data_IF_101292331231
#
_entry.id   IF_101292331231
#
_cell.length_a   1.000
_cell.length_b   1.000
_cell.length_c   1.000
_cell.angle_alpha   90.00
_cell.angle_beta   90.00
_cell.angle_gamma   90.00
#
_symmetry.space_group_name_H-M   'P 1'
#
loop_
_entity.id
_entity.type
_entity.pdbx_description
1 polymer ?
#
# COMPACT_ATOMS: atom_id res chain seq x y z
N UNK A 1 -19.53 -17.70 -5.25
CA UNK A 1 -18.35 -17.12 -3.87
C UNK A 1 -19.06 -15.71 -2.84
N UNK A 2 -18.63 -16.05 -1.82
CA UNK A 2 -19.60 -14.69 -0.87
C UNK A 2 -18.60 -13.43 -1.25
N UNK A 3 -19.27 -12.62 -1.57
CA UNK A 3 -19.09 -11.29 -1.53
C UNK A 3 -18.26 -10.49 -0.54
N UNK A 4 -17.23 -10.25 -0.49
CA UNK A 4 -16.22 -9.21 0.79
C UNK A 4 -17.28 -8.23 1.01
N UNK A 5 -17.09 -7.40 1.75
CA UNK A 5 -17.91 -5.87 2.83
C UNK A 5 -16.55 -5.45 2.53
N UNK A 6 -17.33 -3.65 2.33
CA UNK A 6 -16.02 -3.14 3.00
C UNK A 6 -16.94 -2.05 4.02
N UNK A 7 -15.86 -1.96 4.84
CA UNK A 7 -16.85 -1.40 6.20
C UNK A 7 -15.47 0.06 6.26
N UNK A 8 -16.23 1.07 6.82
CA UNK A 8 -14.80 2.19 7.28
C UNK A 8 -14.89 1.73 9.06
N UNK A 9 -13.35 2.43 9.17
CA UNK A 9 -13.53 2.36 11.01
C UNK A 9 -12.80 3.35 11.00
N UNK A 10 -13.52 3.92 12.32
CA UNK A 10 -13.01 5.22 13.06
C UNK A 10 -11.33 5.36 13.52
N UNK A 11 -11.16 6.35 13.68
CA UNK A 11 -9.36 6.53 13.58
C UNK A 11 -9.09 7.79 14.19
N UNK A 12 -8.03 8.33 14.46
CA UNK A 12 -7.44 9.82 14.69
C UNK A 12 -6.38 10.28 14.51
N UNK A 13 -5.94 10.84 13.95
CA UNK A 13 -4.96 11.24 13.37
C UNK A 13 -3.53 10.90 14.14
N UNK A 14 -2.50 10.99 13.78
CA UNK A 14 -1.15 10.61 14.04
C UNK A 14 -0.29 12.06 13.82
N UNK A 15 0.54 12.56 14.79
CA UNK A 15 1.35 13.30 15.15
C UNK A 15 2.48 12.96 14.17
N UNK A 16 3.63 13.85 12.87
CA UNK A 16 4.32 13.67 11.92
C UNK A 16 4.55 12.34 11.24
N UNK A 17 2.94 11.80 10.61
CA UNK A 17 3.38 11.15 9.36
C UNK A 17 3.80 11.84 8.38
N UNK A 18 4.44 12.43 8.33
CA UNK A 18 5.10 13.49 7.17
C UNK A 18 6.18 12.57 6.17
N UNK A 19 5.47 12.25 4.81
CA UNK A 19 6.86 11.03 4.31
C UNK A 19 8.07 11.97 4.08
N UNK A 20 9.31 11.89 3.88
CA UNK A 20 10.55 12.34 3.43
C UNK A 20 10.81 12.23 1.93
N UNK A 21 11.73 12.91 1.59
CA UNK A 21 11.83 12.20 0.27
C UNK A 21 12.19 10.72 -0.33
N UNK A 22 12.28 10.51 0.81
CA UNK A 22 12.16 9.15 0.63
C UNK A 22 11.38 7.74 1.23
N UNK A 23 9.89 8.80 2.01
CA UNK A 23 9.06 7.89 2.17
C UNK A 23 8.56 7.71 3.93
N UNK A 24 7.84 7.48 4.30
CA UNK A 24 8.07 7.50 5.50
C UNK A 24 8.45 6.74 6.33
N UNK A 25 9.34 6.62 7.78
CA UNK A 25 10.33 5.89 8.25
C UNK A 25 10.01 5.95 9.66
N UNK A 26 9.91 5.13 10.23
CA UNK A 26 9.99 5.29 11.90
C UNK A 26 9.69 3.62 12.27
N UNK A 27 10.18 3.65 13.96
CA UNK A 27 10.70 2.35 14.33
C UNK A 27 9.56 1.58 14.17
N UNK A 28 9.73 -0.05 14.09
CA UNK A 28 8.31 -1.10 13.81
C UNK A 28 7.69 -1.23 14.72
N UNK A 29 7.74 -0.76 16.32
CA UNK A 29 7.05 -0.89 17.28
C UNK A 29 5.86 1.00 17.18
N UNK A 30 6.06 1.61 16.03
CA UNK A 30 4.93 2.53 15.75
C UNK A 30 3.98 2.15 14.92
N UNK A 31 5.00 1.60 13.51
CA UNK A 31 4.29 1.26 12.36
C UNK A 31 2.94 -0.43 13.33
N UNK A 32 3.35 -0.92 13.89
CA UNK A 32 2.72 -1.93 14.86
C UNK A 32 1.14 -1.12 15.60
N UNK A 33 1.43 0.45 16.20
CA UNK A 33 0.42 0.81 16.79
C UNK A 33 -1.07 0.59 15.82
N UNK A 34 -1.93 -0.02 16.39
CA UNK A 34 -2.99 0.22 15.45
C UNK A 34 -3.58 1.61 15.07
N UNK A 35 -3.86 1.40 13.69
CA UNK A 35 -4.58 2.65 12.94
C UNK A 35 -3.23 3.18 12.32
N UNK A 36 -1.75 2.56 12.48
CA UNK A 36 -0.66 3.80 12.16
C UNK A 36 -0.82 3.95 11.05
N UNK A 37 0.15 2.64 10.88
CA UNK A 37 -0.57 2.12 8.91
C UNK A 37 -1.17 2.26 8.24
N UNK A 38 -2.28 2.15 8.82
CA UNK A 38 -3.84 2.26 8.16
C UNK A 38 -3.93 3.69 7.34
N UNK A 39 -3.95 4.59 8.60
CA UNK A 39 -3.86 6.61 8.09
C UNK A 39 -2.95 6.56 7.67
N UNK A 40 -2.16 6.20 7.27
CA UNK A 40 -0.74 6.96 6.26
C UNK A 40 -1.40 6.10 4.86
N UNK A 41 -1.91 5.11 4.36
CA UNK A 41 -1.91 4.20 4.08
C UNK A 41 -3.19 4.71 2.60
N UNK A 42 -4.86 4.90 3.65
CA UNK A 42 -5.70 6.05 3.21
C UNK A 42 -5.47 7.24 3.14
N UNK A 43 -4.38 7.78 3.89
CA UNK A 43 -4.00 9.27 3.24
C UNK A 43 -3.65 9.51 2.57
N UNK A 44 -2.79 8.43 1.30
CA UNK A 44 -2.14 7.95 0.26
C UNK A 44 -3.57 7.80 -0.48
N UNK A 45 -4.70 6.99 -0.76
CA UNK A 45 -5.36 7.10 -1.26
C UNK A 45 -6.11 8.44 -1.54
N UNK A 46 -6.37 9.17 -0.54
CA UNK A 46 -7.07 10.28 -0.60
C UNK A 46 -6.19 11.40 -1.41
N UNK A 47 -5.41 11.15 -1.35
CA UNK A 47 -4.07 12.01 -2.11
C UNK A 47 -4.00 11.50 -3.64
N UNK A 48 -4.26 10.37 -3.99
CA UNK A 48 -4.20 9.81 -4.91
C UNK A 48 -5.69 10.38 -6.04
N UNK A 49 -6.72 10.73 -5.06
CA UNK A 49 -7.93 10.79 -5.38
C UNK A 49 -8.72 9.71 -5.84
N UNK A 50 -10.15 9.14 -5.77
CA UNK A 50 -11.16 8.34 -6.03
C UNK A 50 -11.04 7.82 -7.26
N UNK A 51 -10.45 8.79 -7.90
CA UNK A 51 -10.24 8.55 -9.40
C UNK A 51 -9.34 7.83 -10.14
N UNK A 52 -8.45 8.35 -9.50
CA UNK A 52 -6.82 7.28 -9.85
C UNK A 52 -6.57 6.45 -9.02
N UNK A 53 -7.56 5.83 -8.11
CA UNK A 53 -7.32 4.80 -7.49
C UNK A 53 -8.69 3.41 -7.76
N UNK A 54 -10.01 4.08 -7.90
CA UNK A 54 -10.80 2.92 -8.63
C UNK A 54 -10.24 2.63 -9.68
N UNK A 55 -10.56 0.79 -10.07
CA UNK A 55 -10.02 0.11 -10.88
C UNK A 55 -8.76 0.18 -11.24
N UNK A 56 -7.43 0.55 -10.60
CA UNK A 56 -6.42 1.11 -10.30
C UNK A 56 -6.02 -0.93 -10.54
N UNK A 57 -4.36 -0.90 -10.80
CA UNK A 57 -3.40 -2.05 -10.38
C UNK A 57 -2.54 -1.24 -9.46
N UNK A 58 -2.37 -1.50 -8.64
CA UNK A 58 -0.67 -1.58 -7.46
C UNK A 58 -0.21 -2.69 -7.44
N UNK A 59 1.17 -2.24 -7.13
CA UNK A 59 2.13 -3.03 -6.69
C UNK A 59 2.53 -2.62 -5.39
N UNK A 60 2.77 -3.91 -4.84
CA UNK A 60 2.85 -4.10 -2.81
C UNK A 60 4.13 -4.92 -2.69
N UNK A 61 5.03 -4.27 -2.44
CA UNK A 61 6.35 -5.20 -1.97
C UNK A 61 7.48 -4.91 -1.31
N UNK A 62 8.57 -5.37 -0.80
CA UNK A 62 9.39 -4.63 -0.11
C UNK A 62 11.14 -5.21 -0.43
N UNK A 63 11.72 -4.88 1.25
CA UNK A 63 12.89 -5.38 1.19
C UNK A 63 13.07 -6.90 2.13
N UNK A 64 11.87 -7.38 2.66
CA UNK A 64 11.63 -8.21 3.27
C UNK A 64 12.24 -8.03 4.70
N UNK A 65 12.18 -6.45 5.35
CA UNK A 65 12.28 -6.47 6.70
C UNK A 65 11.11 -6.80 7.60
N UNK A 66 11.37 -7.30 8.48
CA UNK A 66 10.42 -7.50 9.85
C UNK A 66 9.33 -6.44 9.41
N UNK A 67 7.95 -7.14 10.08
CA UNK A 67 6.57 -6.84 9.50
C UNK A 67 6.19 -6.09 8.02
N UNK A 68 7.21 -6.73 6.81
CA UNK A 68 6.56 -6.21 5.60
C UNK A 68 5.62 -7.48 5.21
N UNK A 69 5.25 -8.52 5.83
CA UNK A 69 4.49 -9.57 5.05
C UNK A 69 2.98 -9.19 6.15
N UNK A 70 3.00 -8.29 7.57
CA UNK A 70 1.82 -8.58 8.03
C UNK A 70 1.23 -6.90 7.46
N UNK A 71 2.37 -5.84 7.01
CA UNK A 71 1.99 -5.08 5.99
C UNK A 71 1.39 -4.85 4.64
N UNK A 72 1.86 -5.95 4.21
CA UNK A 72 1.25 -6.32 2.76
C UNK A 72 0.14 -6.46 2.82
N UNK A 73 -0.64 -7.62 3.90
CA UNK A 73 -2.08 -7.67 4.21
C UNK A 73 -2.81 -6.64 4.39
N UNK A 74 -2.54 -5.61 4.99
CA UNK A 74 -3.09 -4.52 5.66
C UNK A 74 -2.92 -3.60 4.31
N UNK A 75 -2.43 -3.72 3.39
CA UNK A 75 -2.48 -2.52 2.29
C UNK A 75 -3.64 -3.30 1.52
N UNK A 76 -3.19 -5.11 0.99
CA UNK A 76 -4.49 -5.64 0.06
C UNK A 76 -5.82 -5.06 0.39
N UNK A 77 -6.10 -4.89 1.99
CA UNK A 77 -7.51 -5.45 2.71
C UNK A 77 -8.03 -3.71 2.21
N UNK A 78 -7.23 -2.75 2.17
CA UNK A 78 -7.18 -1.56 2.28
C UNK A 78 -7.68 -1.12 0.72
N UNK A 79 -6.84 -1.33 0.19
CA UNK A 79 -6.88 -1.55 -1.57
C UNK A 79 -8.00 -1.60 -1.93
N UNK A 80 -8.27 -3.27 -1.69
CA UNK A 80 -10.03 -3.94 -2.09
C UNK A 80 -11.37 -2.41 -1.59
N UNK A 81 -10.74 -2.35 -0.23
CA UNK A 81 -11.92 -1.25 0.47
C UNK A 81 -11.89 0.04 -0.14
N UNK A 82 -10.62 0.34 -1.43
CA UNK A 82 -10.91 1.83 -2.21
C UNK A 82 -10.71 1.73 -3.15
N UNK A 83 -11.27 0.60 -3.01
CA UNK A 83 -11.88 -0.04 -5.08
C UNK A 83 -10.64 0.10 -6.03
N UNK A 84 -9.28 -0.21 -5.58
CA UNK A 84 -8.35 -0.93 -6.31
C UNK A 84 -9.34 -2.11 -6.75
N UNK A 85 -8.76 -2.61 -8.37
CA UNK A 85 -8.82 -3.69 -8.92
C UNK A 85 -7.88 -4.60 -9.07
N UNK A 86 -7.01 -4.16 -8.96
CA UNK A 86 -5.67 -5.51 -8.55
C UNK A 86 -4.50 -4.96 -7.82
N UNK A 87 -3.64 -6.05 -7.44
CA UNK A 87 -2.44 -5.58 -6.55
C UNK A 87 -1.55 -6.99 -7.15
N UNK A 88 -0.12 -6.25 -7.54
CA UNK A 88 0.70 -7.14 -7.84
C UNK A 88 1.50 -7.18 -6.93
N UNK A 89 1.61 -8.71 -6.37
CA UNK A 89 3.00 -8.62 -5.05
C UNK A 89 4.03 -9.53 -5.44
N UNK A 90 5.24 -9.44 -5.42
CA UNK A 90 6.43 -10.04 -5.82
C UNK A 90 6.49 -11.66 -4.79
N UNK A 91 7.27 -12.48 -5.26
CA UNK A 91 6.69 -13.48 -4.18
C UNK A 91 7.72 -13.45 -2.77
N UNK A 92 7.27 -13.69 -1.95
CA UNK A 92 7.02 -13.65 -0.88
C UNK A 92 7.23 -11.58 -0.08
N UNK A 93 6.78 -11.13 -0.79
CA UNK A 93 6.63 -9.95 -1.14
C UNK A 93 7.95 -9.39 -1.58
N UNK A 94 8.52 -9.54 -1.79
CA UNK A 94 10.12 -9.20 -2.09
C UNK A 94 9.91 -8.70 -3.33
N UNK A 95 10.35 -7.56 -3.75
CA UNK A 95 10.80 -6.86 -4.75
C UNK A 95 11.90 -5.84 -4.61
N UNK A 96 13.18 -5.66 -4.91
CA UNK A 96 13.81 -4.21 -5.07
C UNK A 96 13.34 -3.24 -5.81
N UNK A 97 13.65 -1.87 -5.06
CA UNK A 97 12.83 -0.57 -5.01
C UNK A 97 13.29 -0.68 -6.92
N UNK A 98 14.21 -1.09 -7.64
CA UNK A 98 14.79 -1.06 -9.29
C UNK A 98 13.49 -1.93 -9.88
N UNK A 99 13.18 -3.05 -9.06
CA UNK A 99 12.42 -3.97 -10.03
C UNK A 99 10.98 -3.54 -9.23
N UNK A 100 10.59 -2.79 -8.65
CA UNK A 100 9.16 -1.88 -8.04
C UNK A 100 9.06 -1.23 -9.48
N UNK A 101 10.26 -0.14 -9.98
CA UNK A 101 10.10 0.27 -11.01
C UNK A 101 9.67 0.49 -12.08
N UNK A 102 10.64 -0.92 -12.14
CA UNK A 102 10.70 -1.46 -13.67
C UNK A 102 9.30 -2.47 -14.32
N UNK A 103 8.70 -2.81 -12.84
CA UNK A 103 7.02 -3.77 -13.07
C UNK A 103 6.15 -2.48 -13.23
N UNK A 104 6.18 -1.03 -12.11
CA UNK A 104 5.05 -0.31 -13.24
C UNK A 104 5.09 0.25 -14.55
N UNK A 105 6.64 0.35 -15.38
CA UNK A 105 7.12 0.59 -16.23
C UNK A 105 6.16 -0.38 -17.05
N UNK A 106 6.94 -1.51 -17.20
CA UNK A 106 6.97 -2.22 -18.34
C UNK A 106 5.97 -3.74 -18.26
N UNK A 107 5.57 -4.17 -16.92
CA UNK A 107 4.69 -5.47 -16.96
C UNK A 107 3.37 -4.60 -17.36
N UNK A 108 2.81 -5.79 -18.24
CA UNK A 108 1.65 -5.59 -18.63
C UNK A 108 0.87 -7.22 -18.17
N UNK A 109 -0.28 -6.72 -17.86
CA UNK A 109 -1.25 -8.09 -17.17
C UNK A 109 -1.91 -8.74 -18.42
N UNK A 110 -2.49 -9.94 -18.30
CA UNK A 110 -2.75 -11.07 -19.30
C UNK A 110 -4.15 -9.90 -20.09
N UNK A 111 -4.94 -9.37 -19.04
CA UNK A 111 -5.88 -8.25 -19.59
C UNK A 111 -5.34 -6.92 -20.24
N UNK A 112 -4.58 -6.67 -20.37
CA UNK A 112 -3.56 -5.29 -20.67
C UNK A 112 -3.33 -4.45 -19.70
N UNK A 113 -4.08 -4.53 -18.44
CA UNK A 113 -3.56 -3.90 -17.25
C UNK A 113 -1.81 -3.46 -17.01
N UNK A 114 -1.90 -2.13 -16.60
CA UNK A 114 -1.24 -1.69 -16.29
C UNK A 114 -0.49 -1.19 -14.59
N UNK A 115 0.31 -1.22 -13.90
CA UNK A 115 0.77 -0.63 -12.86
C UNK A 115 0.40 0.34 -12.69
N UNK A 116 -0.20 1.70 -11.93
CA UNK A 116 -0.39 3.34 -12.17
C UNK A 116 0.14 3.36 -10.61
N UNK A 117 0.73 2.74 -10.01
CA UNK A 117 1.85 3.09 -8.49
C UNK A 117 1.85 2.03 -7.59
N UNK A 118 3.21 1.98 -6.87
CA UNK A 118 3.33 1.35 -5.91
C UNK A 118 3.68 1.94 -4.62
N UNK A 119 3.07 0.69 -3.61
CA UNK A 119 3.89 0.81 -1.86
C UNK A 119 5.03 0.02 -2.05
N UNK A 120 5.89 0.50 -1.56
CA UNK A 120 7.30 0.19 -1.16
C UNK A 120 7.69 0.04 0.23
N UNK A 121 7.71 -1.35 0.77
CA UNK A 121 8.11 -1.56 2.30
C UNK A 121 9.57 -1.67 2.10
N UNK A 122 9.83 -0.88 2.68
CA UNK A 122 11.26 -0.31 2.70
C UNK A 122 12.06 0.79 3.64
N UNK A 123 13.09 0.48 4.11
CA UNK A 123 13.58 1.43 5.22
C UNK A 123 14.86 1.79 4.47
N UNK A 124 15.78 1.81 3.25
CA UNK A 124 16.80 1.25 2.58
C UNK A 124 17.70 0.98 3.59
N UNK A 125 18.71 1.88 3.71
CA UNK A 125 20.03 1.20 4.28
C UNK A 125 19.62 1.42 5.87
N UNK A 126 18.53 1.79 6.42
CA UNK A 126 18.90 1.78 8.10
C UNK A 126 17.98 0.30 7.94
N UNK A 127 19.13 0.29 9.45
CA UNK A 127 18.84 -1.53 9.98
C UNK A 127 16.90 -1.64 10.31
N UNK A 128 16.85 -3.31 9.92
CA UNK A 128 15.45 -3.81 9.87
C UNK A 128 15.61 -4.74 11.50
N UNK A 129 14.65 -5.28 11.83
CA UNK A 129 14.34 -5.49 13.24
C UNK A 129 12.92 -5.60 13.81
N UNK A 130 12.51 -6.10 14.78
CA UNK A 130 11.27 -6.05 15.48
C UNK A 130 11.59 -4.58 16.42
N UNK A 131 12.77 -4.28 16.63
CA UNK A 131 13.51 -2.78 17.23
C UNK A 131 13.92 -1.75 16.45
N UNK A 132 13.87 -2.50 14.94
CA UNK A 132 14.42 -0.94 14.12
C UNK A 132 13.54 -0.58 13.20
N UNK A 133 13.82 -0.39 12.29
CA UNK A 133 13.44 0.89 11.25
C UNK A 133 12.33 0.17 10.25
N UNK A 134 10.95 0.22 10.21
CA UNK A 134 10.19 -0.03 9.11
C UNK A 134 9.95 1.35 8.22
N UNK A 135 9.96 1.60 7.09
CA UNK A 135 9.68 2.30 6.05
C UNK A 135 8.41 2.06 5.29
N UNK A 136 7.75 2.81 4.03
CA UNK A 136 6.58 2.82 3.32
C UNK A 136 6.94 4.37 2.33
N UNK A 137 6.87 3.81 1.11
CA UNK A 137 7.59 4.80 0.40
C UNK A 137 5.75 4.90 -0.63
N UNK A 138 5.76 5.64 -1.40
CA UNK A 138 4.71 5.64 -2.92
C UNK A 138 5.60 5.96 -3.84
N UNK A 139 5.51 5.15 -5.01
CA UNK A 139 5.70 5.39 -6.61
C UNK A 139 4.74 5.59 -7.68
N UNK A 140 4.63 6.46 -8.59
CA UNK A 140 3.80 6.94 -9.45
C UNK A 140 3.75 5.81 -10.33
N UNK A 141 2.98 6.12 -11.28
CA UNK A 141 2.67 5.05 -12.63
C UNK A 141 4.13 5.11 -13.76
N UNK A 142 4.62 6.54 -13.63
CA UNK A 142 6.32 6.38 -14.27
C UNK A 142 7.75 5.81 -13.72
N UNK A 143 6.85 4.86 -12.76
CA UNK A 143 8.16 3.77 -12.21
C UNK A 143 8.90 4.98 -10.71
N UNK A 144 9.16 6.04 -10.72
CA UNK A 144 9.71 7.29 -9.72
C UNK A 144 9.05 7.30 -8.62
N UNK A 145 9.48 7.81 -7.70
CA UNK A 145 8.75 8.55 -6.20
C UNK A 145 7.44 9.57 -6.33
N UNK A 146 6.71 9.42 -5.54
CA UNK A 146 5.87 10.22 -5.47
C UNK A 146 6.25 11.42 -5.60
N UNK A 147 6.01 12.94 -6.32
CA UNK A 147 6.39 14.22 -6.39
C UNK A 147 6.16 14.71 -4.95
N UNK A 148 6.72 15.71 -4.79
CA UNK A 148 6.41 16.54 -3.52
C UNK A 148 4.72 17.12 -3.29
N UNK A 149 4.70 17.25 -4.24
CA UNK A 149 2.82 17.72 -3.77
C UNK A 149 2.07 16.76 -3.28
N UNK A 150 2.75 15.59 -4.21
CA UNK A 150 1.56 14.55 -3.69
C UNK A 150 1.75 13.82 -2.12
N UNK A 151 3.21 13.92 -1.81
CA UNK A 151 3.64 13.64 -0.59
C UNK A 151 3.25 15.00 0.79
N UNK A 152 3.22 15.93 0.29
CA UNK A 152 2.56 17.26 1.10
C UNK A 152 1.10 16.66 0.95
N UNK A 153 0.23 16.24 -0.01
CA UNK A 153 -1.40 16.53 0.31
C UNK A 153 -1.23 14.85 0.90
N UNK A 154 -1.07 13.97 0.97
CA UNK A 154 -0.25 12.56 2.00
C UNK A 154 -0.36 13.46 3.09
N UNK A 155 0.67 13.88 3.85
CA UNK A 155 0.65 14.65 4.87
C UNK A 155 -0.64 15.37 5.41
N UNK A 156 -1.17 16.37 4.80
CA UNK A 156 -2.34 17.39 4.73
C UNK A 156 -3.42 16.30 5.45
N UNK A 157 -3.39 15.33 4.86
CA UNK A 157 -4.88 14.03 5.06
C UNK A 157 -4.26 13.65 6.30
N UNK A 158 -2.96 12.89 6.90
CA UNK A 158 -2.85 12.13 7.72
C UNK A 158 -3.36 13.31 9.18
N UNK A 159 -3.17 14.10 9.19
CA UNK A 159 -3.28 15.16 10.50
C UNK A 159 -4.97 15.67 10.14
N UNK A 160 -5.96 15.16 9.42
CA UNK A 160 -7.48 15.81 8.74
C UNK A 160 -8.07 14.06 9.08
N UNK A 161 -7.20 13.13 8.95
CA UNK A 161 -8.11 11.87 8.95
C UNK A 161 -9.09 11.62 10.36
N UNK A 162 -10.34 10.70 9.73
CA UNK A 162 -10.97 10.74 10.92
C UNK A 162 -11.54 8.89 10.73
N UNK A 163 -11.17 8.58 9.61
CA UNK A 163 -11.81 7.06 8.67
C UNK A 163 -10.91 6.40 7.67
N UNK A 164 -10.92 5.51 7.49
CA UNK A 164 -10.28 4.55 6.62
C UNK A 164 -11.11 2.99 5.95
N UNK A 165 -11.09 2.94 4.75
CA UNK A 165 -11.76 2.07 4.21
C UNK A 165 -11.25 0.62 4.18
N UNK A 166 -11.66 -0.07 4.80
CA UNK A 166 -10.52 -1.66 4.31
C UNK A 166 -12.16 -2.95 4.08
N UNK A 167 -11.46 -3.52 3.46
CA UNK A 167 -12.16 -4.78 2.92
C UNK A 167 -11.99 -6.34 3.84
N UNK A 168 -13.37 -7.14 4.24
CA UNK A 168 -13.10 -8.13 5.32
C UNK A 168 -12.59 -9.44 4.42
N UNK A 169 -11.59 -9.09 3.62
CA UNK A 169 -11.23 -10.45 2.99
C UNK A 169 -9.47 -11.12 3.57
N UNK A 170 -10.07 -12.71 3.84
CA UNK A 170 -8.74 -13.40 3.92
C UNK A 170 -7.52 -12.63 3.75
N UNK A 171 -6.38 -13.24 4.69
CA UNK A 171 -5.08 -12.82 4.36
C UNK A 171 -4.51 -13.93 2.85
N UNK A 172 -4.00 -13.23 1.75
CA UNK A 172 -3.68 -13.87 0.61
C UNK A 172 -2.39 -14.80 0.74
N UNK A 173 -1.80 -16.01 0.43
CA UNK A 173 -1.03 -16.79 0.75
C UNK A 173 0.21 -16.06 -0.45
N UNK A 174 1.01 -14.95 0.04
CA UNK A 174 2.33 -14.33 -1.09
C UNK A 174 3.43 -15.06 -1.08
N UNK A 175 3.35 -16.27 -0.84
CA UNK A 175 4.57 -17.02 -1.23
C UNK A 175 4.63 -17.97 -2.44
N UNK A 176 3.51 -18.22 -2.46
CA UNK A 176 2.93 -19.04 -3.63
C UNK A 176 2.53 -17.89 -4.70
N UNK A 177 3.07 -18.59 -6.37
CA UNK A 177 2.68 -17.85 -7.35
C UNK A 177 1.39 -18.17 -8.15
N UNK A 178 0.68 -17.21 -8.10
CA UNK A 178 -0.40 -17.20 -8.70
C UNK A 178 -1.38 -16.51 -8.74
N UNK A 179 -2.81 -16.24 -8.70
CA UNK A 179 -3.69 -15.37 -8.46
C UNK A 179 -4.84 -16.06 -7.72
N UNK A 180 -4.89 -15.58 -6.85
CA UNK A 180 -5.99 -15.35 -5.85
C UNK A 180 -7.21 -14.20 -6.23
N UNK A 181 -8.33 -14.28 -5.99
CA UNK A 181 -9.22 -13.66 -6.68
C UNK A 181 -10.58 -13.57 -5.58
N UNK A 182 -11.18 -11.99 -5.35
CA UNK A 182 -12.11 -12.07 -4.54
C UNK A 182 -13.12 -10.98 -5.37
N UNK A 183 -14.54 -11.49 -4.86
CA UNK A 183 -15.31 -10.57 -5.92
C UNK A 183 -16.43 -9.34 -4.33
N UNK A 184 -15.99 -7.82 -4.94
CA UNK A 184 -17.05 -7.31 -4.22
C UNK A 184 -18.14 -6.75 -4.92
N UNK A 185 -18.91 -5.85 -4.05
CA UNK A 185 -20.26 -5.24 -4.89
C UNK A 185 -19.57 -4.21 -5.96
N UNK A 186 -18.46 -3.59 -6.20
CA UNK A 186 -17.98 -2.92 -7.39
C UNK A 186 -16.97 -4.03 -8.24
N UNK A 187 -16.89 -5.37 -8.21
CA UNK A 187 -16.40 -6.16 -9.05
C UNK A 187 -15.36 -7.01 -8.35
N UNK A 188 -14.84 -7.80 -9.30
CA UNK A 188 -13.74 -8.75 -9.04
C UNK A 188 -12.54 -7.83 -8.50
N UNK A 189 -12.23 -8.44 -7.25
CA UNK A 189 -10.45 -8.20 -7.12
C UNK A 189 -9.15 -9.46 -7.07
#
# INVERSE_FOLDING_TARGET
>A
MALFNVSPVETTPFDGQKPGTSGLRKKVKVFKQPNYLENFVQSTFNALTPQKVRGATLVVSGDGRYFSKDAIQIIIKMAAGNGVRRVWVGQNGLLSTPAVSAVIRERVGVDGSRATGAFILTASHNPGGPNEDFGIKYNMENGGPAPEGITDQIYENTKTIKEYLTADLPDVDITAIGVTSFSGHDGQF
#
